data_IF_463354749021
#
_entry.id   IF_463354749021
#
_cell.length_a   1.000
_cell.length_b   1.000
_cell.length_c   1.000
_cell.angle_alpha   90.00
_cell.angle_beta   90.00
_cell.angle_gamma   90.00
#
_symmetry.space_group_name_H-M   'P 1'
#
loop_
_entity.id
_entity.type
_entity.pdbx_description
1 polymer ?
#
# COMPACT_ATOMS: atom_id res chain seq x y z
N UNK A 1 -2.18 8.15 12.82
CA UNK A 1 -1.81 7.70 10.74
C UNK A 1 -1.20 6.48 11.10
N UNK A 2 -2.35 5.02 10.37
CA UNK A 2 -2.26 3.85 10.70
C UNK A 2 -2.35 2.96 10.06
N UNK A 3 -1.38 2.23 9.97
CA UNK A 3 -1.56 0.44 8.99
C UNK A 3 -2.62 -0.04 9.13
N UNK A 4 -3.84 -0.07 8.31
CA UNK A 4 -5.16 -0.50 8.62
C UNK A 4 -5.20 -2.20 7.99
N UNK A 5 -5.35 -2.81 8.99
CA UNK A 5 -5.76 -3.65 8.87
C UNK A 5 -6.64 -5.14 8.33
N UNK A 6 -7.08 -5.67 7.09
CA UNK A 6 -7.98 -6.20 6.19
C UNK A 6 -7.84 -7.56 6.25
N UNK A 7 -8.73 -8.46 6.58
CA UNK A 7 -9.04 -9.62 6.12
C UNK A 7 -10.01 -9.85 5.01
N UNK A 8 -9.91 -10.56 3.49
CA UNK A 8 -10.45 -10.58 2.44
C UNK A 8 -10.94 -11.89 2.22
N UNK A 9 -11.95 -12.86 2.11
CA UNK A 9 -12.28 -13.52 0.55
C UNK A 9 -11.15 -13.29 -0.96
N UNK A 10 -11.07 -14.08 -1.16
CA UNK A 10 -10.06 -14.03 -2.79
C UNK A 10 -11.29 -13.37 -3.59
N UNK A 11 -12.50 -13.77 -3.44
CA UNK A 11 -13.54 -13.32 -4.49
C UNK A 11 -13.63 -12.14 -4.40
N UNK A 12 -13.35 -10.80 -3.18
CA UNK A 12 -13.66 -9.76 -2.89
C UNK A 12 -12.57 -8.86 -3.36
N UNK A 13 -11.31 -9.53 -3.35
CA UNK A 13 -10.19 -8.65 -3.72
C UNK A 13 -9.96 -7.85 -5.40
N UNK A 14 -10.25 -8.27 -6.10
CA UNK A 14 -10.24 -7.46 -7.11
C UNK A 14 -11.36 -6.34 -6.81
N UNK A 15 -12.64 -5.94 -6.41
CA UNK A 15 -13.52 -4.95 -6.33
C UNK A 15 -12.77 -4.14 -5.21
N UNK A 16 -11.95 -4.90 -4.25
CA UNK A 16 -11.80 -3.90 -3.42
C UNK A 16 -10.52 -3.05 -3.54
N UNK A 17 -9.77 -4.09 -4.33
CA UNK A 17 -8.59 -2.74 -5.23
C UNK A 17 -8.53 -1.38 -5.90
N UNK A 18 -9.97 -2.03 -6.82
CA UNK A 18 -10.52 -1.15 -7.56
C UNK A 18 -10.76 0.43 -6.85
N UNK A 19 -11.87 0.19 -5.28
CA UNK A 19 -11.88 0.62 -4.29
C UNK A 19 -10.96 1.58 -3.85
N UNK A 20 -9.69 0.59 -3.62
CA UNK A 20 -8.45 1.31 -2.93
C UNK A 20 -7.63 1.89 -3.88
N UNK A 21 -8.13 1.63 -5.34
CA UNK A 21 -7.48 2.97 -6.44
C UNK A 21 -8.09 4.06 -6.77
N UNK A 22 -9.38 3.73 -6.61
CA UNK A 22 -10.18 5.29 -6.59
C UNK A 22 -10.08 6.27 -5.11
N UNK A 23 -9.88 5.73 -4.04
CA UNK A 23 -9.25 6.16 -2.97
C UNK A 23 -8.13 7.25 -2.64
N UNK A 24 -7.33 6.79 -3.72
CA UNK A 24 -5.96 6.89 -3.73
C UNK A 24 -5.14 5.90 -2.76
N UNK A 25 -5.39 4.74 -2.75
CA UNK A 25 -4.33 3.67 -2.89
C UNK A 25 -4.06 3.10 -3.81
N UNK A 26 -2.30 2.61 -3.48
CA UNK A 26 -1.81 2.05 -4.78
C UNK A 26 -1.49 0.74 -4.42
N UNK A 27 -1.03 -0.42 -4.76
CA UNK A 27 -0.64 -1.43 -4.58
C UNK A 27 0.48 -1.61 -4.74
N UNK A 28 1.48 -2.14 -3.73
CA UNK A 28 3.14 -2.48 -3.72
C UNK A 28 3.62 -2.62 -4.61
N UNK A 29 2.90 -4.00 -5.17
CA UNK A 29 3.41 -4.33 -6.66
C UNK A 29 3.56 -3.23 -8.06
N UNK A 30 2.27 -2.42 -7.60
CA UNK A 30 2.50 -1.15 -8.48
C UNK A 30 3.80 -0.41 -8.49
N UNK A 31 3.73 0.22 -7.16
CA UNK A 31 4.64 1.05 -6.93
C UNK A 31 5.97 0.25 -7.31
N UNK A 32 6.17 -1.27 -7.09
CA UNK A 32 7.76 -1.23 -7.24
C UNK A 32 7.84 -1.23 -8.74
N UNK A 33 6.79 -1.78 -9.48
CA UNK A 33 7.31 -1.58 -11.37
C UNK A 33 7.19 -0.02 -11.46
N UNK A 34 6.59 0.96 -10.80
CA UNK A 34 7.04 2.37 -11.23
C UNK A 34 8.41 2.65 -10.50
N UNK A 35 9.31 1.94 -9.92
CA UNK A 35 10.73 2.63 -9.47
C UNK A 35 10.97 2.57 -7.99
N UNK A 36 9.62 2.57 -7.05
CA UNK A 36 9.43 2.73 -5.59
C UNK A 36 9.91 1.77 -5.00
N UNK A 37 11.20 1.94 -4.21
CA UNK A 37 11.06 0.96 -2.76
C UNK A 37 10.39 0.90 -2.00
N UNK A 38 9.64 -0.37 -1.94
CA UNK A 38 8.49 -0.92 -1.45
C UNK A 38 8.94 -1.31 -0.12
N UNK A 39 10.32 -1.66 0.29
CA UNK A 39 10.58 -1.68 1.63
C UNK A 39 10.74 -0.45 2.59
N UNK A 40 11.35 0.69 1.99
CA UNK A 40 11.31 2.22 2.82
C UNK A 40 9.67 2.58 2.62
N UNK A 41 8.87 2.19 1.64
CA UNK A 41 7.55 2.58 1.95
C UNK A 41 6.79 1.77 3.22
N UNK A 42 7.32 0.44 3.29
CA UNK A 42 6.91 -0.33 4.52
C UNK A 42 7.24 0.14 6.11
N UNK A 43 8.67 0.47 5.78
CA UNK A 43 9.37 0.82 7.14
C UNK A 43 8.70 2.41 7.63
N UNK A 44 8.29 3.18 6.23
CA UNK A 44 7.18 4.54 6.56
C UNK A 44 6.30 4.34 7.31
N UNK A 45 5.35 3.40 6.41
CA UNK A 45 4.29 2.55 7.18
C UNK A 45 4.49 2.43 8.89
N UNK A 46 5.21 1.75 8.67
CA UNK A 46 5.61 1.27 10.58
C UNK A 46 6.06 2.21 11.50
N UNK A 47 6.59 3.52 10.69
CA UNK A 47 6.81 4.41 11.44
C UNK A 47 5.93 5.27 11.67
N UNK A 48 4.64 4.91 10.83
CA UNK A 48 3.43 5.90 11.05
C UNK A 48 3.98 6.99 10.12
N UNK A 49 4.62 7.46 9.13
CA UNK A 49 5.19 8.35 8.65
C UNK A 49 4.30 8.24 6.87
N UNK A 50 3.33 7.43 6.99
CA UNK A 50 2.37 7.28 5.49
C UNK A 50 1.50 6.31 6.03
N UNK A 51 0.55 6.22 5.38
CA UNK A 51 -0.80 5.48 5.51
C UNK A 51 -0.74 4.01 4.41
N UNK A 52 -0.58 3.01 5.10
CA UNK A 52 -1.15 2.00 4.41
C UNK A 52 -1.73 0.91 4.66
N UNK A 53 -2.45 -0.24 4.08
CA UNK A 53 -3.74 -1.04 3.92
C UNK A 53 -2.58 -2.43 3.97
N UNK A 54 -2.70 -3.19 5.09
CA UNK A 54 -2.30 -4.63 4.51
C UNK A 54 -3.55 -5.51 4.29
N UNK A 55 -3.85 -6.26 3.45
CA UNK A 55 -4.92 -6.64 2.97
C UNK A 55 -4.06 -8.64 3.37
N UNK A 56 -4.80 -9.34 3.74
CA UNK A 56 -4.15 -10.30 4.31
C UNK A 56 -5.67 -10.80 3.36
N UNK A 57 -5.63 -12.06 2.16
CA UNK A 57 -6.33 -12.98 1.65
C UNK A 57 -6.11 -14.37 1.49
N UNK A 58 -6.91 -14.80 1.97
CA UNK A 58 -6.54 -16.57 2.77
C UNK A 58 -4.88 -16.98 3.21
N UNK A 59 -3.92 -17.00 2.40
CA UNK A 59 -2.79 -17.19 3.00
C UNK A 59 -1.64 -15.77 2.35
N UNK A 60 -2.07 -15.29 1.88
CA UNK A 60 -1.76 -14.06 0.76
C UNK A 60 -1.37 -12.84 1.36
N UNK A 61 -0.68 -11.92 1.63
CA UNK A 61 -0.70 -10.64 1.86
C UNK A 61 -0.31 -9.59 0.97
N UNK A 62 -0.95 -8.71 1.23
CA UNK A 62 -0.97 -7.41 -0.27
C UNK A 62 -0.83 -6.30 0.45
N UNK A 63 -0.10 -5.27 0.42
CA UNK A 63 0.33 -4.25 0.44
C UNK A 63 -0.25 -3.11 -0.20
N UNK A 64 -1.17 -2.30 0.43
CA UNK A 64 -1.13 -0.63 -0.46
C UNK A 64 -1.12 0.37 0.40
N UNK A 65 -0.31 1.24 -0.72
CA UNK A 65 0.37 2.48 0.43
C UNK A 65 -0.63 4.02 -0.52
N UNK A 66 -0.62 4.97 0.38
CA UNK A 66 -1.75 6.26 -0.12
C UNK A 66 -0.25 6.83 -1.19
N UNK A 67 -0.66 6.85 -2.39
CA UNK A 67 -0.23 7.56 -3.48
C UNK A 67 0.42 8.53 -3.47
N UNK A 68 -0.24 9.48 -2.96
CA UNK A 68 0.45 11.14 -2.79
C UNK A 68 1.73 10.87 -1.44
N UNK A 69 1.59 9.68 -0.42
CA UNK A 69 2.63 9.86 0.05
C UNK A 69 3.83 9.06 -0.16
N UNK A 70 3.57 8.47 -0.78
CA UNK A 70 4.35 7.28 -1.45
C UNK A 70 5.05 7.88 -2.41
N UNK A 71 4.65 8.81 -3.18
CA UNK A 71 5.25 10.08 -4.17
C UNK A 71 6.25 11.06 -3.58
N UNK A 72 5.43 11.68 -2.57
CA UNK A 72 6.32 12.95 -1.58
C UNK A 72 7.28 11.85 -0.89
N UNK A 73 7.01 10.53 -0.69
CA UNK A 73 8.24 10.11 -0.11
C UNK A 73 9.30 9.83 -1.13
N UNK A 74 9.22 9.57 -2.18
CA UNK A 74 10.07 9.23 -3.86
C UNK A 74 10.57 10.83 -4.18
N UNK A 75 9.92 11.19 -4.05
CA UNK A 75 10.80 12.85 -4.45
C UNK A 75 12.08 13.72 -3.19
N UNK A 76 11.49 12.86 -2.01
CA UNK A 76 12.67 12.79 -0.75
C UNK A 76 13.95 12.00 -1.35
N UNK A 77 13.63 11.17 -1.92
CA UNK A 77 14.63 10.11 -1.59
C UNK A 77 14.82 9.08 -0.16
N UNK A 78 13.30 9.35 -0.08
CA UNK A 78 12.90 8.52 1.33
C UNK A 78 13.06 6.69 1.00
N UNK A 79 11.94 6.67 -0.62
CA UNK A 79 11.39 5.55 -0.91
C UNK A 79 11.50 5.57 -2.61
#
# INVERSE_FOLDING_TARGET
MAIKQIEMDSRDSASYRKHLRNVGFLSASYLSTSGFDVSSLKKLAREGKLDAIRCAIGKSVRWYYRERQAELAHLRGLA
#
